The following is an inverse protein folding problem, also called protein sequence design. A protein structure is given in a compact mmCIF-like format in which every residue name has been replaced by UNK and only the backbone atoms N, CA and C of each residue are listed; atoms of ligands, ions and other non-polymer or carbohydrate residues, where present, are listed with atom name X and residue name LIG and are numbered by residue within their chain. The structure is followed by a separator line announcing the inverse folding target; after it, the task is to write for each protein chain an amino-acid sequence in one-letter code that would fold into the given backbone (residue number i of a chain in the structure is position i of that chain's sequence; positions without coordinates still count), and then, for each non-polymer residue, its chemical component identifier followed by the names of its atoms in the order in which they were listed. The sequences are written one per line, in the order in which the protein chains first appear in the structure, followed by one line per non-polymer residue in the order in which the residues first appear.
data_IF_584194809379
#
_entry.id   IF_584194809379
#
_cell.length_a   1.000
_cell.length_b   1.000
_cell.length_c   1.000
_cell.angle_alpha   90.00
_cell.angle_beta   90.00
_cell.angle_gamma   90.00
#
_symmetry.space_group_name_H-M   'P 1'
#
loop_
_entity.id
_entity.type
_entity.pdbx_description
1 polymer ?
#
# COMPACT_ATOMS: atom_id res chain seq x y z
N UNK A 1 2.28 16.06 -10.75
CA UNK A 1 0.51 15.82 -11.09
C UNK A 1 0.47 15.22 -12.66
N UNK A 2 0.02 14.36 -12.93
CA UNK A 2 -0.63 14.16 -14.90
C UNK A 2 -1.84 14.77 -15.13
N UNK A 3 -2.47 14.87 -16.45
CA UNK A 3 -3.42 15.26 -17.36
C UNK A 3 -4.41 14.85 -16.40
N UNK A 4 -4.89 14.25 -15.58
CA UNK A 4 -6.54 13.70 -14.66
C UNK A 4 -5.57 14.75 -13.12
N UNK A 5 -4.84 15.19 -13.38
CA UNK A 5 -4.30 15.97 -12.03
C UNK A 5 -4.16 14.95 -10.80
N UNK A 6 -3.86 13.25 -11.52
CA UNK A 6 -3.54 12.46 -10.77
C UNK A 6 -1.95 12.62 -10.03
N UNK A 7 -1.41 12.09 -9.16
CA UNK A 7 -0.08 11.92 -8.48
C UNK A 7 -0.32 12.62 -7.16
N UNK A 8 1.09 13.56 -6.72
CA UNK A 8 0.89 13.54 -5.18
C UNK A 8 0.88 12.97 -4.28
N UNK A 9 1.55 11.34 -4.87
CA UNK A 9 2.26 10.84 -3.83
C UNK A 9 3.31 11.11 -3.10
N UNK A 10 3.20 10.65 -1.29
CA UNK A 10 4.70 11.46 -0.80
C UNK A 10 5.72 10.30 -1.23
N UNK A 11 7.26 9.98 -0.28
CA UNK A 11 8.09 8.85 -0.66
C UNK A 11 7.45 7.53 -0.08
N UNK A 12 6.45 7.75 1.11
CA UNK A 12 5.88 6.15 1.73
C UNK A 12 4.97 5.79 0.99
N UNK A 13 4.26 5.91 -0.09
CA UNK A 13 3.65 5.25 -1.17
C UNK A 13 4.19 4.39 -2.12
N UNK A 14 5.85 4.74 -1.89
CA UNK A 14 6.59 4.40 -2.72
C UNK A 14 7.38 2.99 -2.42
N UNK A 15 6.83 3.18 -0.96
CA UNK A 15 7.54 1.23 -0.06
C UNK A 15 6.23 0.55 0.24
N UNK A 16 5.13 0.88 0.47
CA UNK A 16 4.05 0.21 1.00
C UNK A 16 3.87 -1.24 0.45
N UNK A 17 4.43 -1.09 -0.99
CA UNK A 17 3.45 -1.53 -2.33
C UNK A 17 5.03 -2.03 -3.21
N UNK A 18 6.18 -2.61 -2.29
CA UNK A 18 7.16 -2.86 -3.15
C UNK A 18 7.03 -4.19 -3.59
N UNK A 19 7.82 -4.74 -4.62
CA UNK A 19 8.00 -5.91 -4.73
C UNK A 19 9.18 -6.48 -3.87
N UNK A 20 8.74 -7.85 -3.65
CA UNK A 20 9.60 -8.49 -2.94
C UNK A 20 9.93 -7.41 -1.42
N UNK A 21 9.18 -6.65 -1.03
CA UNK A 21 9.18 -5.83 0.32
C UNK A 21 10.96 -5.05 0.42
N UNK A 22 11.68 -4.93 -1.21
CA UNK A 22 12.88 -4.38 -1.29
C UNK A 22 13.45 -2.93 -0.44
N UNK A 23 11.99 -2.43 -0.36
CA UNK A 23 11.89 -1.11 0.69
C UNK A 23 11.52 -0.92 1.96
N UNK A 24 11.57 -2.48 2.62
CA UNK A 24 11.32 -2.30 4.17
C UNK A 24 12.31 -1.27 4.97
N UNK A 25 13.72 -1.34 4.70
CA UNK A 25 14.39 -0.28 5.75
C UNK A 25 13.90 0.99 5.80
N UNK A 26 13.74 1.24 4.36
CA UNK A 26 13.19 2.87 3.73
C UNK A 26 11.70 2.92 4.35
N UNK A 27 10.89 1.90 4.38
CA UNK A 27 9.46 2.09 5.33
C UNK A 27 9.81 2.83 6.42
N UNK A 28 10.29 1.78 7.25
CA UNK A 28 10.53 2.32 8.45
C UNK A 28 11.23 3.45 8.95
N UNK A 29 12.46 3.90 8.22
CA UNK A 29 13.20 4.79 8.35
C UNK A 29 11.92 6.26 8.16
N UNK A 30 11.09 6.55 7.20
CA UNK A 30 10.22 7.18 6.98
C UNK A 30 8.95 7.19 7.82
N UNK A 31 8.08 6.03 8.58
CA UNK A 31 7.60 5.83 9.90
C UNK A 31 8.18 6.54 10.76
N UNK A 32 9.51 6.66 11.15
CA UNK A 32 10.09 6.87 12.13
C UNK A 32 10.20 8.19 12.20
N UNK A 33 10.52 8.81 11.15
CA UNK A 33 10.50 10.28 10.48
C UNK A 33 9.29 10.73 10.44
N UNK A 34 8.04 10.17 11.02
CA UNK A 34 6.89 10.32 11.14
C UNK A 34 6.15 11.20 9.49
N UNK A 35 6.44 10.22 8.43
CA UNK A 35 6.08 10.18 7.45
C UNK A 35 4.01 10.15 7.53
N UNK A 36 3.73 10.90 6.86
CA UNK A 36 2.08 11.09 7.21
C UNK A 36 1.34 10.30 6.32
N UNK A 37 0.62 9.22 7.25
CA UNK A 37 -0.44 8.24 6.62
C UNK A 37 -1.34 8.79 6.05
N UNK A 38 -2.27 9.88 6.41
CA UNK A 38 -3.07 10.27 5.90
C UNK A 38 -3.52 11.00 4.77
N UNK A 39 -2.33 11.10 4.06
CA UNK A 39 -2.08 12.15 2.54
C UNK A 39 -2.97 10.86 2.01
N UNK A 40 -4.34 11.43 1.50
CA UNK A 40 -5.15 10.85 0.18
C UNK A 40 -5.42 11.66 -0.93
N UNK A 41 -4.59 11.12 -1.88
CA UNK A 41 -4.32 11.64 -3.36
C UNK A 41 -5.73 11.38 -4.07
N UNK A 42 -5.82 11.87 -5.05
CA UNK A 42 -7.05 12.01 -6.02
C UNK A 42 -7.25 10.66 -6.70
N UNK A 43 -5.96 10.04 -7.05
CA UNK A 43 -6.06 8.81 -8.09
C UNK A 43 -4.48 8.38 -8.10
N UNK A 44 -3.97 7.25 -8.30
CA UNK A 44 -3.03 6.41 -8.56
C UNK A 44 -3.48 5.81 -9.66
N UNK A 45 -2.47 5.81 -10.79
CA UNK A 45 -2.35 5.06 -12.31
C UNK A 45 -1.18 3.49 -11.45
N UNK A 46 -1.67 2.28 -11.49
CA UNK A 46 -0.62 1.62 -11.34
C UNK A 46 -1.08 0.49 -13.13
N UNK A 47 0.54 0.66 -13.33
CA UNK A 47 0.70 0.00 -15.32
C UNK A 47 0.89 1.24 -15.65
N UNK A 48 0.87 2.45 -15.33
CA UNK A 48 0.57 3.51 -16.35
C UNK A 48 0.89 3.04 -18.02
N UNK A 49 0.13 3.22 -19.26
CA UNK A 49 0.27 2.88 -20.59
C UNK A 49 0.63 1.57 -21.16
N UNK A 50 0.43 0.66 -19.74
CA UNK A 50 -0.13 -0.87 -20.23
C UNK A 50 -1.45 -0.84 -20.14
N UNK A 51 -1.84 -2.14 -21.13
CA UNK A 51 -3.00 -2.42 -21.29
C UNK A 51 -3.53 -3.37 -19.82
N UNK A 52 -2.98 -3.38 -18.99
CA UNK A 52 -3.12 -3.87 -17.79
C UNK A 52 -3.55 -3.05 -16.62
N UNK A 53 -3.14 -1.69 -17.42
CA UNK A 53 -3.58 -0.55 -16.41
C UNK A 53 -4.73 -0.30 -15.53
N UNK A 54 -4.55 0.01 -14.06
CA UNK A 54 -5.38 -0.14 -12.91
C UNK A 54 -5.77 1.39 -12.37
N UNK A 55 -6.82 1.98 -12.64
CA UNK A 55 -6.73 3.43 -11.56
C UNK A 55 -7.34 2.84 -10.11
N UNK A 56 -6.80 3.17 -9.15
CA UNK A 56 -6.95 3.47 -7.71
C UNK A 56 -7.40 4.42 -7.25
N UNK A 57 -8.92 4.94 -7.23
CA UNK A 57 -8.98 6.45 -6.52
C UNK A 57 -9.09 6.87 -5.13
N UNK A 58 -8.68 7.85 -5.12
CA UNK A 58 -8.96 8.33 -3.04
C UNK A 58 -8.17 7.42 -2.43
N UNK A 59 -6.80 6.96 -2.39
CA UNK A 59 -6.12 6.00 -2.03
C UNK A 59 -5.05 7.58 -1.22
N UNK A 60 -5.16 6.75 0.00
CA UNK A 60 -3.75 6.60 0.96
C UNK A 60 -2.38 5.91 1.29
N UNK A 61 -1.80 5.60 1.85
CA UNK A 61 -0.35 4.75 2.21
C UNK A 61 -1.14 3.63 2.66
N UNK A 62 -1.98 3.80 3.62
CA UNK A 62 -2.60 2.42 4.20
C UNK A 62 -3.61 1.86 3.68
N UNK A 63 -4.48 2.15 3.00
CA UNK A 63 -5.54 1.87 1.75
C UNK A 63 -4.65 1.35 0.46
N UNK A 64 -3.78 1.96 0.22
CA UNK A 64 -2.45 1.10 -0.99
C UNK A 64 -1.89 0.12 -0.61
N UNK A 65 -1.78 0.00 0.76
CA UNK A 65 -0.73 -1.35 0.99
C UNK A 65 -1.64 -2.46 0.92
N UNK A 66 -3.01 -2.27 1.18
CA UNK A 66 -3.96 -3.71 1.28
C UNK A 66 -4.29 -3.77 -0.49
N UNK A 67 -3.82 -2.82 -1.70
CA UNK A 67 -3.79 -3.21 -2.62
C UNK A 67 -3.12 -3.82 -2.90
N UNK A 68 -2.10 -4.62 -2.77
CA UNK A 68 -1.21 -5.80 -2.94
C UNK A 68 -1.73 -7.00 -2.69
N UNK A 69 -3.10 -7.05 -2.32
CA UNK A 69 -3.31 -8.35 -2.47
C UNK A 69 -4.44 -8.37 -3.92
N UNK A 70 -4.59 -7.46 -4.32
CA UNK A 70 -5.65 -7.10 -5.85
C UNK A 70 -4.47 -7.74 -6.85
N UNK A 71 -5.61 -8.74 -7.80
CA UNK A 71 -4.94 -9.59 -8.90
C UNK A 71 -3.79 -8.91 -9.82
N UNK A 72 -4.40 -7.11 -9.69
CA UNK A 72 -3.86 -6.77 -11.03
C UNK A 72 -1.88 -5.69 -10.15
N UNK A 73 -1.98 -6.16 -9.08
CA UNK A 73 -0.84 -5.89 -7.69
C UNK A 73 -0.25 -6.88 -7.76
N UNK A 74 -0.38 -7.67 -6.82
CA UNK A 74 -0.06 -9.28 -6.48
C UNK A 74 1.06 -9.03 -6.25
N UNK A 75 1.29 -8.59 -4.39
CA UNK A 75 1.81 -8.98 -3.62
C UNK A 75 1.48 -10.28 -2.40
N UNK A 76 2.77 -10.46 -2.09
CA UNK A 76 2.65 -11.71 -0.87
C UNK A 76 1.90 -11.69 0.23
N UNK A 77 0.78 -12.38 0.67
CA UNK A 77 -0.54 -12.17 1.30
C UNK A 77 0.36 -11.64 2.81
N UNK A 78 0.84 -12.17 3.23
CA UNK A 78 1.39 -12.02 4.30
C UNK A 78 2.52 -11.07 4.71
N UNK A 79 3.27 -10.61 3.79
CA UNK A 79 4.14 -9.19 3.59
C UNK A 79 3.18 -8.03 3.73
N UNK A 80 2.31 -7.91 2.70
CA UNK A 80 0.70 -7.19 2.93
C UNK A 80 0.64 -7.03 4.30
N UNK A 81 -0.27 -8.05 4.72
CA UNK A 81 -0.43 -8.11 6.21
C UNK A 81 0.29 -7.48 7.50
N UNK A 82 1.53 -7.62 7.20
CA UNK A 82 3.13 -6.98 8.18
C UNK A 82 2.95 -5.47 7.87
N UNK A 83 2.79 -5.36 6.40
CA UNK A 83 2.93 -3.37 6.37
C UNK A 83 1.48 -3.11 6.29
N UNK A 84 0.47 -3.57 6.65
CA UNK A 84 -0.95 -2.63 7.19
C UNK A 84 -1.00 -3.14 8.42
N UNK A 85 -0.40 -4.00 9.21
CA UNK A 85 -0.60 -4.14 10.51
C UNK A 85 0.62 -2.71 11.36
N UNK A 86 1.62 -2.58 10.58
CA UNK A 86 2.35 -1.88 10.84
C UNK A 86 1.98 -0.56 10.59
N UNK A 87 1.46 -0.24 9.73
CA UNK A 87 0.80 0.70 9.19
C UNK A 87 -0.07 1.65 10.24
N UNK A 88 -1.25 0.30 10.49
CA UNK A 88 -2.14 1.29 11.09
C UNK A 88 -2.05 1.11 13.00
N UNK A 89 -0.68 0.58 13.56
CA UNK A 89 -0.09 1.05 14.37
C UNK A 89 0.23 2.13 14.28
N UNK A 90 1.33 2.37 13.63
CA UNK A 90 1.99 4.08 13.29
C UNK A 90 0.91 5.10 13.24
N UNK A 91 -0.30 4.86 12.80
CA UNK A 91 -1.62 5.82 12.30
C UNK A 91 -2.07 6.04 13.60
N UNK A 92 -2.58 4.82 14.13
CA UNK A 92 -3.58 5.19 14.94
C UNK A 92 -3.18 4.43 16.13
N UNK A 93 -2.02 3.81 16.58
CA UNK A 93 -2.25 3.46 18.04
C UNK A 93 -2.43 1.68 18.00
N UNK A 94 -3.12 1.45 17.23
CA UNK A 94 -3.84 0.13 16.92
C UNK A 94 -3.35 -1.26 16.72
N UNK A 95 -3.17 -1.93 17.88
CA UNK A 95 -1.88 -3.19 16.98
C UNK A 95 -2.98 -4.59 16.69
N UNK A 96 -3.25 -4.43 14.84
CA UNK A 96 -3.81 -5.11 14.89
C UNK A 96 -3.25 -6.11 13.96
N UNK A 97 -3.66 -7.49 13.38
CA UNK A 97 -3.26 -8.58 12.96
C UNK A 97 -4.37 -9.29 11.55
N UNK A 98 -4.36 -9.35 10.76
CA UNK A 98 -5.06 -9.93 9.76
C UNK A 98 -5.15 -11.55 10.22
N UNK A 99 -6.31 -12.21 10.52
CA UNK A 99 -6.20 -13.27 10.95
C UNK A 99 -6.27 -14.04 9.46
N UNK A 100 -6.78 -13.86 8.38
CA UNK A 100 -7.58 -14.57 6.91
C UNK A 100 -6.02 -14.24 6.32
N UNK A 101 -4.76 -14.89 6.46
CA UNK A 101 -3.52 -15.04 5.90
C UNK A 101 -2.96 -16.47 6.34
N UNK A 102 -3.10 -17.33 5.33
CA UNK A 102 -3.48 -17.36 4.08
C UNK A 102 -5.26 -17.29 3.31
N UNK A 103 -5.68 -16.62 2.65
CA UNK A 103 -6.93 -16.34 2.41
C UNK A 103 -7.86 -17.92 2.43
N UNK A 104 -8.41 -17.65 3.68
CA UNK A 104 -9.50 -18.91 3.90
C UNK A 104 -10.66 -18.98 3.17
N UNK A 105 -11.03 -17.73 2.54
CA UNK A 105 -12.06 -17.59 2.01
C UNK A 105 -11.66 -18.62 0.35
N UNK A 106 -10.38 -18.34 0.16
CA UNK A 106 -10.22 -19.12 -1.59
C UNK A 106 -9.48 -20.42 -1.46
N UNK A 107 -9.06 -21.01 0.20
CA UNK A 107 -8.52 -22.43 0.28
C UNK A 107 -9.46 -23.54 -0.10
N UNK A 108 -9.84 -23.41 -1.07
CA UNK A 108 -10.45 -24.92 -1.70
C UNK A 108 -10.58 -26.01 -0.19
#
# INVERSE_FOLDING_TARGET
MDEYGFGGHTPIFHTVNQNNNNSAKVLDLLLENGADLSVTVKGLIWGKGYEWETFIPAVNPISYAIMGLLPQIHRKEETVAEIVSLLIKHAYGINYRMPNIPNAYLAD
#
